data_IF_595295509047
#
_entry.id   IF_595295509047
#
_cell.length_a   1.000
_cell.length_b   1.000
_cell.length_c   1.000
_cell.angle_alpha   90.00
_cell.angle_beta   90.00
_cell.angle_gamma   90.00
#
_symmetry.space_group_name_H-M   'P 1'
#
loop_
_entity.id
_entity.type
_entity.pdbx_description
1 polymer ?
#
# COMPACT_ATOMS: atom_id res chain seq x y z
N UNK A 1 12.20 -92.67 -18.95
CA UNK A 1 12.98 -91.37 -17.48
C UNK A 1 12.60 -90.03 -18.36
N UNK A 2 12.85 -89.95 -19.54
CA UNK A 2 13.04 -88.31 -19.76
C UNK A 2 12.16 -88.05 -20.21
N UNK A 3 10.60 -88.43 -20.19
CA UNK A 3 9.65 -87.51 -20.43
C UNK A 3 9.00 -87.35 -19.20
N UNK A 4 9.43 -88.19 -17.44
CA UNK A 4 8.76 -87.20 -16.63
C UNK A 4 9.95 -86.40 -16.71
N UNK A 5 11.41 -86.59 -16.38
CA UNK A 5 12.21 -85.10 -16.36
C UNK A 5 11.34 -84.10 -16.75
N UNK A 6 11.02 -84.04 -18.01
CA UNK A 6 10.30 -82.93 -19.43
C UNK A 6 9.42 -82.27 -18.13
N UNK A 7 8.78 -83.15 -17.91
CA UNK A 7 6.64 -82.63 -17.46
C UNK A 7 7.16 -82.16 -15.79
N UNK A 8 8.15 -82.37 -15.02
CA UNK A 8 8.65 -82.25 -13.90
C UNK A 8 9.58 -80.83 -13.89
N UNK A 9 10.23 -80.84 -15.34
CA UNK A 9 11.08 -79.16 -15.35
C UNK A 9 10.20 -78.45 -16.08
N UNK A 10 9.02 -78.92 -16.81
CA UNK A 10 8.13 -77.92 -16.83
C UNK A 10 7.34 -77.14 -16.07
N UNK A 11 6.99 -78.03 -15.40
CA UNK A 11 5.86 -77.25 -13.99
C UNK A 11 6.67 -76.90 -12.95
N UNK A 12 7.96 -76.95 -12.88
CA UNK A 12 9.04 -75.98 -12.12
C UNK A 12 9.11 -74.18 -12.71
N UNK A 13 8.93 -75.01 -13.69
CA UNK A 13 9.22 -73.62 -14.73
C UNK A 13 7.93 -72.75 -14.56
N UNK A 14 6.61 -73.11 -14.72
CA UNK A 14 5.12 -72.64 -14.77
C UNK A 14 4.95 -72.19 -13.22
N UNK A 15 4.87 -73.25 -11.99
CA UNK A 15 4.99 -72.42 -10.90
C UNK A 15 5.69 -71.37 -10.79
N UNK A 16 7.04 -71.37 -11.19
CA UNK A 16 8.19 -70.36 -10.77
C UNK A 16 7.60 -69.24 -11.69
N UNK A 17 6.63 -68.83 -12.76
CA UNK A 17 6.27 -67.98 -13.51
C UNK A 17 5.16 -67.35 -12.85
N UNK A 18 4.33 -68.39 -12.65
CA UNK A 18 3.30 -67.99 -11.38
C UNK A 18 3.28 -66.99 -10.06
N UNK A 19 4.45 -67.83 -9.51
CA UNK A 19 5.10 -67.01 -8.32
C UNK A 19 5.40 -65.72 -8.42
N UNK A 20 6.10 -65.65 -9.81
CA UNK A 20 6.93 -64.33 -10.19
C UNK A 20 6.18 -63.06 -10.39
N UNK A 21 4.61 -63.50 -11.35
CA UNK A 21 3.49 -62.87 -11.12
C UNK A 21 3.04 -62.51 -10.32
N UNK A 22 2.65 -63.26 -9.25
CA UNK A 22 2.05 -62.55 -8.07
C UNK A 22 2.93 -61.69 -7.25
N UNK A 23 4.10 -61.99 -7.12
CA UNK A 23 5.13 -61.35 -6.59
C UNK A 23 4.98 -59.81 -6.85
N UNK A 24 5.50 -60.09 -8.19
CA UNK A 24 5.03 -58.86 -8.56
C UNK A 24 3.45 -57.63 -9.09
N UNK A 25 2.69 -58.26 -8.85
CA UNK A 25 1.45 -57.81 -8.29
C UNK A 25 1.32 -57.55 -6.89
N UNK A 26 1.93 -58.24 -5.92
CA UNK A 26 1.83 -58.05 -4.80
C UNK A 26 2.67 -56.30 -3.81
N UNK A 27 4.05 -56.62 -4.82
CA UNK A 27 4.92 -55.55 -4.74
C UNK A 27 4.41 -53.86 -4.96
N UNK A 28 3.22 -54.51 -6.39
CA UNK A 28 2.76 -53.23 -7.11
C UNK A 28 1.98 -53.39 -5.93
N UNK A 29 0.80 -53.68 -5.25
CA UNK A 29 0.21 -53.53 -4.24
C UNK A 29 0.79 -53.11 -3.58
N UNK A 30 1.59 -53.26 -2.96
CA UNK A 30 2.48 -52.67 -1.63
C UNK A 30 2.90 -51.30 -1.89
N UNK A 31 3.33 -50.81 -3.36
CA UNK A 31 3.83 -49.49 -3.43
C UNK A 31 2.57 -48.73 -3.15
N UNK A 32 1.49 -48.89 -3.89
CA UNK A 32 0.16 -47.96 -4.24
C UNK A 32 -0.01 -47.90 -2.73
N UNK A 33 -0.21 -48.70 -1.75
CA UNK A 33 -0.46 -48.80 -0.60
C UNK A 33 0.80 -47.87 0.71
N UNK A 34 2.07 -48.12 0.49
CA UNK A 34 2.49 -47.02 0.93
C UNK A 34 2.72 -45.58 0.57
N UNK A 35 2.56 -45.32 -1.11
CA UNK A 35 2.20 -43.96 -1.48
C UNK A 35 1.06 -43.48 -0.62
N UNK A 36 -0.32 -43.83 -0.71
CA UNK A 36 -1.41 -43.66 -0.39
C UNK A 36 -1.42 -43.33 1.25
N UNK A 37 -0.27 -44.09 2.14
CA UNK A 37 0.34 -43.85 3.33
C UNK A 37 0.51 -42.65 3.44
N UNK A 38 1.40 -42.39 3.10
CA UNK A 38 2.26 -41.25 2.92
C UNK A 38 1.37 -40.11 2.72
N UNK A 39 0.29 -40.16 1.86
CA UNK A 39 0.04 -39.06 1.49
C UNK A 39 -1.49 -39.16 2.67
N UNK A 40 -2.08 -39.55 3.24
CA UNK A 40 -2.63 -39.52 4.10
C UNK A 40 -2.02 -39.11 5.58
N UNK A 41 -0.80 -39.45 6.02
CA UNK A 41 0.16 -38.68 6.83
C UNK A 41 0.41 -37.55 6.91
N UNK A 42 0.46 -36.75 5.49
CA UNK A 42 0.93 -35.52 5.48
C UNK A 42 -0.24 -34.95 5.64
N UNK A 43 -1.03 -35.21 4.82
CA UNK A 43 -2.82 -34.85 5.43
C UNK A 43 -3.09 -34.72 7.11
N UNK A 44 -2.97 -35.75 7.44
CA UNK A 44 -2.91 -35.38 8.96
C UNK A 44 -2.29 -34.58 9.79
N UNK A 45 -1.05 -34.47 9.01
CA UNK A 45 0.22 -33.66 10.23
C UNK A 45 -0.66 -31.98 9.63
N UNK A 46 -0.97 -31.99 8.21
CA UNK A 46 -1.64 -30.59 7.88
C UNK A 46 -2.27 -29.83 8.34
N UNK A 47 -3.45 -30.80 8.75
CA UNK A 47 -4.85 -30.73 9.65
C UNK A 47 -5.00 -30.90 11.20
N UNK A 48 -3.55 -31.56 11.86
CA UNK A 48 -3.09 -31.54 13.08
C UNK A 48 -2.75 -29.73 13.25
N UNK A 49 -1.72 -29.29 12.38
CA UNK A 49 -1.27 -28.05 12.59
C UNK A 49 -1.95 -27.08 12.30
N UNK A 50 -3.32 -26.77 11.48
CA UNK A 50 -4.73 -26.06 11.25
C UNK A 50 -5.14 -26.02 12.70
N UNK A 51 -5.68 -27.66 13.45
CA UNK A 51 -6.62 -27.22 14.62
C UNK A 51 -5.94 -26.72 15.62
N UNK A 52 -4.20 -27.00 16.13
CA UNK A 52 -3.64 -26.17 16.81
C UNK A 52 -3.25 -24.58 16.78
N UNK A 53 -3.28 -24.31 15.60
CA UNK A 53 -3.24 -23.18 14.97
C UNK A 53 -4.65 -21.85 15.48
N UNK A 54 -5.82 -23.07 15.23
CA UNK A 54 -7.19 -22.30 15.55
C UNK A 54 -7.14 -22.14 17.05
N UNK A 55 -7.34 -23.12 17.92
CA UNK A 55 -6.49 -23.27 18.92
C UNK A 55 -6.04 -21.78 19.84
N UNK A 56 -4.81 -21.88 19.44
CA UNK A 56 -4.59 -20.52 19.92
C UNK A 56 -4.92 -19.35 19.38
N UNK A 57 -5.53 -19.32 18.26
CA UNK A 57 -6.19 -17.78 17.97
C UNK A 57 -7.11 -17.94 18.97
N UNK A 58 -7.76 -18.75 19.18
CA UNK A 58 -9.51 -18.39 19.86
C UNK A 58 -8.69 -18.06 21.28
N UNK A 59 -7.59 -18.96 21.99
CA UNK A 59 -7.16 -18.19 23.37
C UNK A 59 -6.39 -16.86 23.38
N UNK A 60 -6.07 -16.49 21.85
CA UNK A 60 -5.62 -14.94 22.04
C UNK A 60 -6.76 -14.21 21.93
N UNK A 61 -7.63 -14.39 21.25
CA UNK A 61 -8.94 -13.49 21.03
C UNK A 61 -9.72 -13.58 22.27
N UNK A 62 -9.71 -14.40 23.38
CA UNK A 62 -10.34 -14.73 24.71
C UNK A 62 -9.39 -13.85 25.21
N UNK A 63 -8.08 -13.80 25.75
CA UNK A 63 -7.15 -13.25 26.12
C UNK A 63 -7.01 -11.24 25.60
N UNK A 64 -7.57 -10.98 24.60
CA UNK A 64 -8.02 -10.33 24.20
C UNK A 64 -9.28 -9.17 24.60
N UNK A 65 -10.00 -9.78 24.58
CA UNK A 65 -11.71 -9.63 24.81
C UNK A 65 -11.42 -9.18 26.50
N UNK A 66 -10.66 -9.74 27.53
CA UNK A 66 -10.37 -9.38 29.01
C UNK A 66 -9.71 -8.48 28.92
N UNK A 67 -8.86 -8.30 27.95
CA UNK A 67 -8.04 -6.95 28.00
C UNK A 67 -8.80 -6.27 27.74
N UNK A 68 -9.87 -5.83 26.71
CA UNK A 68 -10.34 -4.92 26.62
C UNK A 68 -11.55 -4.66 27.28
N UNK A 69 -12.17 -5.41 28.12
CA UNK A 69 -13.12 -5.92 29.07
C UNK A 69 -12.47 -4.40 30.16
N UNK A 70 -11.47 -5.26 30.78
CA UNK A 70 -10.61 -4.17 31.83
C UNK A 70 -10.14 -2.98 31.45
N UNK A 71 -9.80 -2.37 29.60
CA UNK A 71 -9.29 -1.49 29.28
C UNK A 71 -10.38 0.11 28.84
N UNK A 72 -11.84 -0.78 28.36
CA UNK A 72 -13.04 -0.22 28.29
C UNK A 72 -13.71 0.83 29.33
N UNK A 73 -13.45 0.58 30.50
CA UNK A 73 -14.12 1.66 31.36
C UNK A 73 -12.90 2.73 31.82
N UNK A 74 -11.67 2.65 31.51
CA UNK A 74 -10.76 3.45 31.44
C UNK A 74 -10.70 4.66 30.39
N UNK A 75 -10.95 4.06 29.10
CA UNK A 75 -11.38 5.58 28.24
C UNK A 75 -12.00 6.36 28.51
N UNK A 76 -13.21 6.53 29.46
CA UNK A 76 -13.98 7.65 29.07
C UNK A 76 -13.36 8.38 30.61
N UNK A 77 -12.62 7.77 31.53
CA UNK A 77 -11.75 8.11 32.78
C UNK A 77 -10.57 9.26 32.05
N UNK A 78 -9.84 8.58 31.05
CA UNK A 78 -8.52 8.98 30.74
C UNK A 78 -9.24 10.56 29.54
N UNK A 79 -10.31 10.53 28.69
CA UNK A 79 -10.91 11.86 28.38
C UNK A 79 -11.05 12.45 29.11
N UNK A 80 -11.97 12.13 30.22
CA UNK A 80 -12.28 13.25 31.34
C UNK A 80 -10.81 13.94 32.03
N UNK A 81 -9.91 13.25 32.21
CA UNK A 81 -8.46 13.39 33.02
C UNK A 81 -7.73 14.86 31.92
N UNK A 82 -8.06 14.19 31.21
CA UNK A 82 -7.53 15.41 29.57
C UNK A 82 -8.45 16.63 29.41
N UNK A 83 -9.42 16.39 29.59
CA UNK A 83 -9.98 17.70 29.76
C UNK A 83 -9.74 18.74 30.78
N UNK A 84 -9.81 17.97 32.05
CA UNK A 84 -9.47 18.45 33.62
C UNK A 84 -7.73 19.11 33.68
N UNK A 85 -6.93 18.09 32.71
CA UNK A 85 -6.07 18.78 32.55
C UNK A 85 -5.61 20.10 31.84
N UNK A 86 -6.38 20.03 30.37
CA UNK A 86 -6.42 21.07 29.81
C UNK A 86 -6.77 22.68 30.83
N UNK A 87 -8.45 22.11 30.87
CA UNK A 87 -8.71 23.45 32.17
C UNK A 87 -7.63 24.00 33.08
N UNK A 88 -7.02 23.04 33.77
CA UNK A 88 -6.14 23.07 34.71
C UNK A 88 -4.97 24.28 33.91
N UNK A 89 -4.28 24.01 33.04
CA UNK A 89 -3.29 24.03 32.14
C UNK A 89 -3.52 25.89 32.18
N UNK A 90 -4.87 25.64 30.91
CA UNK A 90 -5.52 26.60 31.23
C UNK A 90 -5.86 28.19 32.42
N UNK A 91 -6.21 27.83 33.12
CA UNK A 91 -6.46 27.82 34.85
C UNK A 91 -5.26 28.55 35.06
N UNK A 92 -3.81 27.98 34.70
CA UNK A 92 -2.69 28.44 35.35
C UNK A 92 -2.32 29.43 34.20
N UNK A 93 -2.55 29.30 33.36
CA UNK A 93 -2.14 30.19 32.43
C UNK A 93 -2.28 31.18 32.21
N UNK A 94 -3.90 31.47 32.59
CA UNK A 94 -4.85 32.64 33.74
C UNK A 94 -4.25 33.27 34.22
N UNK A 95 -3.69 32.25 35.15
CA UNK A 95 -3.32 33.52 36.74
C UNK A 95 -2.06 33.37 36.07
N UNK A 96 -1.27 33.42 35.64
CA UNK A 96 0.50 33.46 35.08
C UNK A 96 0.23 35.13 34.26
N UNK A 97 -1.05 35.23 33.31
CA UNK A 97 -1.48 36.24 32.80
C UNK A 97 -1.73 37.22 33.36
N UNK A 98 -2.69 36.92 34.32
CA UNK A 98 -3.31 38.06 35.28
C UNK A 98 -2.68 38.47 36.83
N UNK A 99 -1.47 37.52 37.06
CA UNK A 99 -0.23 37.91 38.11
C UNK A 99 0.42 38.64 37.44
N UNK A 100 -0.14 40.21 37.66
CA UNK A 100 1.32 41.01 37.18
C UNK A 100 2.47 40.40 37.70
N UNK A 101 3.53 40.44 36.52
CA UNK A 101 4.21 39.67 36.33
C UNK A 101 5.61 40.80 37.22
N UNK A 102 5.36 40.90 38.87
CA UNK A 102 6.22 41.43 39.34
C UNK A 102 7.49 41.00 40.12
N UNK A 103 7.97 39.98 38.63
CA UNK A 103 9.33 39.78 38.20
C UNK A 103 9.91 39.82 37.21
N UNK A 104 9.75 40.85 36.55
CA UNK A 104 10.48 41.55 35.94
C UNK A 104 11.51 42.48 37.04
N UNK A 105 12.65 42.38 37.21
CA UNK A 105 13.40 42.90 37.73
C UNK A 105 14.00 44.23 37.16
N UNK A 106 13.13 45.15 36.86
CA UNK A 106 13.84 46.22 36.31
C UNK A 106 14.71 47.05 37.13
N UNK A 107 16.26 46.85 36.72
CA UNK A 107 17.22 47.35 37.50
C UNK A 107 17.22 48.68 37.74
N UNK A 108 16.60 49.90 38.44
CA UNK A 108 16.72 51.33 38.30
C UNK A 108 15.57 51.92 38.67
N UNK A 109 14.95 53.26 38.27
CA UNK A 109 14.21 54.03 37.95
C UNK A 109 12.89 53.28 36.56
N UNK A 110 11.71 52.84 37.37
CA UNK A 110 11.03 52.24 35.90
C UNK A 110 10.47 53.38 35.12
N UNK A 111 10.79 54.61 35.65
CA UNK A 111 10.31 55.74 34.44
C UNK A 111 10.97 55.87 33.40
N UNK A 112 12.68 55.86 34.10
CA UNK A 112 13.90 56.32 33.31
C UNK A 112 13.62 54.64 31.95
N UNK A 113 13.86 53.48 32.89
CA UNK A 113 14.32 52.28 31.96
C UNK A 113 12.76 52.62 30.80
N UNK A 114 11.93 52.86 30.77
CA UNK A 114 10.66 52.91 30.04
C UNK A 114 10.89 54.09 28.69
N UNK A 115 11.31 54.92 29.41
CA UNK A 115 11.62 56.51 28.68
C UNK A 115 12.53 55.54 27.15
N UNK A 116 13.90 54.86 27.72
CA UNK A 116 15.06 54.29 26.96
C UNK A 116 14.88 53.60 26.26
N UNK A 117 13.66 52.54 27.20
CA UNK A 117 12.64 51.20 25.80
C UNK A 117 12.20 51.87 24.77
N UNK A 118 11.33 53.25 24.76
CA UNK A 118 10.33 53.82 23.77
C UNK A 118 11.67 54.64 23.28
N UNK A 119 12.48 54.82 23.03
CA UNK A 119 14.15 55.69 22.71
C UNK A 119 14.33 54.55 21.49
N UNK A 120 14.79 53.18 22.23
CA UNK A 120 15.26 52.29 21.42
C UNK A 120 14.06 52.24 20.63
N UNK A 121 13.21 51.88 20.60
CA UNK A 121 11.68 51.65 20.17
C UNK A 121 12.00 52.32 18.72
N UNK A 122 11.79 53.51 18.69
CA UNK A 122 11.57 54.69 17.67
C UNK A 122 12.91 54.26 16.91
N UNK A 123 14.35 54.12 17.28
CA UNK A 123 15.09 54.30 16.87
C UNK A 123 15.01 53.06 15.66
N UNK A 124 14.60 51.90 16.52
CA UNK A 124 14.21 50.41 15.89
C UNK A 124 13.06 50.63 14.52
N UNK A 125 12.49 51.49 14.90
CA UNK A 125 11.51 52.21 13.71
C UNK A 125 11.84 52.92 12.29
N UNK A 126 12.64 53.55 12.91
CA UNK A 126 13.60 54.71 11.77
C UNK A 126 14.50 53.78 11.03
N UNK A 127 15.32 53.08 11.36
CA UNK A 127 16.10 51.75 11.01
C UNK A 127 15.53 51.15 10.22
N UNK A 128 13.96 50.53 10.43
CA UNK A 128 13.27 49.72 9.89
C UNK A 128 12.53 50.12 8.21
N UNK A 129 12.51 51.79 8.63
CA UNK A 129 11.70 52.31 7.56
C UNK A 129 13.18 52.69 6.40
N UNK A 130 14.40 52.83 6.97
CA UNK A 130 15.52 52.78 6.21
C UNK A 130 16.25 51.86 5.56
N UNK A 131 16.11 50.45 6.34
CA UNK A 131 16.16 49.47 5.70
C UNK A 131 15.25 48.49 4.22
N UNK A 132 13.87 48.85 4.86
CA UNK A 132 12.89 48.23 3.78
C UNK A 132 12.14 49.95 3.50
N UNK A 133 12.66 51.10 2.42
CA UNK A 133 12.03 51.99 1.35
C UNK A 133 11.24 51.60 0.33
N UNK A 134 10.02 51.10 1.04
CA UNK A 134 9.02 50.80 -0.32
C UNK A 134 8.54 49.62 -0.56
N UNK A 135 8.72 49.03 0.71
CA UNK A 135 7.79 47.26 0.62
C UNK A 135 6.31 47.17 -0.46
N UNK A 136 6.01 48.47 -0.31
CA UNK A 136 4.47 48.57 -0.51
C UNK A 136 4.26 48.97 -2.46
N UNK A 137 5.22 49.37 -3.00
CA UNK A 137 4.93 49.44 -4.51
C UNK A 137 5.79 48.44 -4.96
N UNK A 138 6.90 47.83 -4.58
CA UNK A 138 7.59 46.82 -5.90
C UNK A 138 6.42 45.81 -5.38
N UNK A 139 6.19 45.46 -4.15
CA UNK A 139 5.28 44.08 -4.19
C UNK A 139 4.49 43.44 -4.69
N UNK A 140 3.65 45.23 -4.69
CA UNK A 140 2.62 45.29 -5.35
C UNK A 140 2.67 45.34 -6.92
N UNK A 141 3.73 45.43 -7.31
CA UNK A 141 3.99 45.33 -8.88
C UNK A 141 4.76 43.52 -9.25
N UNK A 142 5.21 43.54 -8.37
CA UNK A 142 5.50 42.03 -8.46
C UNK A 142 4.53 40.80 -8.46
N UNK A 143 3.10 41.20 -7.47
CA UNK A 143 1.93 40.67 -7.53
C UNK A 143 1.52 40.40 -8.69
N UNK A 144 1.24 41.98 -9.28
CA UNK A 144 0.39 42.21 -10.47
C UNK A 144 1.45 41.15 -11.90
N UNK A 145 2.91 40.92 -11.81
CA UNK A 145 3.49 39.68 -12.59
C UNK A 145 3.22 38.96 -12.65
N UNK A 146 3.21 38.06 -11.22
CA UNK A 146 3.03 36.93 -10.64
C UNK A 146 1.47 36.25 -11.44
N UNK A 147 0.46 37.38 -11.30
CA UNK A 147 -0.32 37.38 -11.81
C UNK A 147 -0.60 37.01 -13.08
N UNK A 148 0.04 38.02 -14.04
CA UNK A 148 0.10 37.75 -15.37
C UNK A 148 0.57 36.34 -16.21
N UNK A 149 1.82 36.24 -15.12
CA UNK A 149 2.20 34.88 -15.42
C UNK A 149 1.64 34.14 -15.02
N UNK A 150 0.90 33.61 -14.06
CA UNK A 150 -0.49 32.46 -13.74
C UNK A 150 -1.28 32.11 -14.67
N UNK A 151 -1.53 33.46 -15.67
CA UNK A 151 -2.78 33.35 -16.68
C UNK A 151 -2.23 32.96 -17.51
N UNK A 152 -1.05 33.34 -18.29
CA UNK A 152 -0.55 32.83 -19.16
C UNK A 152 0.09 31.17 -18.82
N UNK A 153 0.56 31.05 -18.14
CA UNK A 153 0.70 29.58 -17.77
C UNK A 153 -0.24 28.44 -18.12
N UNK A 154 -1.79 29.01 -17.77
CA UNK A 154 -2.97 27.85 -17.37
C UNK A 154 -3.59 28.53 -18.82
N UNK A 155 -3.29 29.03 -20.10
CA UNK A 155 -3.63 29.58 -21.37
C UNK A 155 -2.60 28.29 -22.49
N UNK A 156 -1.45 28.13 -21.59
CA UNK A 156 -0.26 27.57 -22.01
C UNK A 156 -0.93 25.94 -21.48
N UNK A 157 -1.18 25.53 -20.72
CA UNK A 157 -1.39 24.53 -19.94
C UNK A 157 -3.09 23.97 -21.18
N UNK A 158 -3.54 24.63 -21.23
CA UNK A 158 -5.12 24.44 -22.01
C UNK A 158 -4.51 24.08 -23.51
N UNK A 159 -3.38 24.93 -23.79
CA UNK A 159 -3.61 24.42 -25.25
C UNK A 159 -2.70 23.37 -25.58
N UNK A 160 -1.80 22.98 -24.69
CA UNK A 160 -1.19 21.65 -24.42
C UNK A 160 -1.82 20.67 -24.53
N UNK A 161 -2.66 20.57 -23.70
CA UNK A 161 -3.92 19.47 -23.47
C UNK A 161 -4.89 19.34 -25.14
N UNK A 162 -5.67 20.18 -25.12
CA UNK A 162 -6.10 20.06 -26.56
C UNK A 162 -4.90 19.74 -27.73
N UNK A 163 -3.93 19.84 -27.72
CA UNK A 163 -2.39 19.85 -28.75
C UNK A 163 -2.21 18.39 -28.50
N UNK A 164 -2.54 17.33 -27.45
CA UNK A 164 -1.89 16.31 -27.20
C UNK A 164 -3.22 15.61 -27.12
N UNK A 165 -4.27 15.65 -27.09
CA UNK A 165 -5.84 15.62 -27.48
C UNK A 165 -5.91 14.90 -28.71
N UNK A 166 -5.77 16.39 -29.93
CA UNK A 166 -5.39 15.84 -31.44
C UNK A 166 -4.89 15.27 -31.81
N UNK A 167 -3.10 15.01 -31.16
CA UNK A 167 -2.08 14.25 -31.62
C UNK A 167 -2.61 12.93 -31.38
N UNK A 168 -2.82 12.62 -30.03
CA UNK A 168 -3.90 11.15 -29.64
C UNK A 168 -4.91 10.48 -30.45
N UNK A 169 -5.59 11.53 -30.77
CA UNK A 169 -6.80 11.08 -32.22
C UNK A 169 -6.21 11.18 -33.21
N UNK A 170 -5.78 11.86 -33.92
CA UNK A 170 -5.05 11.65 -35.00
C UNK A 170 -3.90 10.13 -35.44
N UNK A 171 -3.01 10.02 -34.00
CA UNK A 171 -2.71 8.70 -33.84
C UNK A 171 -3.29 7.25 -33.84
N UNK A 172 -4.34 7.84 -33.00
CA UNK A 172 -5.39 6.33 -33.39
C UNK A 172 -6.52 6.57 -34.61
N UNK A 173 -6.20 7.21 -35.79
CA UNK A 173 -6.75 7.29 -37.11
C UNK A 173 -5.85 7.03 -37.72
N UNK A 174 -4.49 6.89 -38.04
CA UNK A 174 -3.34 6.44 -38.73
C UNK A 174 -3.31 4.85 -37.88
N UNK A 175 -3.36 4.84 -36.78
CA UNK A 175 -3.33 3.19 -36.85
C UNK A 175 -4.24 2.35 -37.00
N UNK A 176 -5.61 3.12 -37.12
CA UNK A 176 -7.09 2.52 -37.51
C UNK A 176 -7.09 1.93 -39.20
N UNK A 177 -6.45 3.46 -39.70
CA UNK A 177 -5.97 3.04 -41.16
C UNK A 177 -4.90 2.02 -41.59
N UNK A 178 -3.53 2.02 -41.26
CA UNK A 178 -2.91 1.02 -41.26
C UNK A 178 -3.33 -0.22 -40.92
N UNK A 179 -4.47 -0.45 -39.89
CA UNK A 179 -4.92 -1.87 -39.96
C UNK A 179 -5.95 -2.30 -40.65
N UNK A 180 -6.61 -1.31 -40.99
CA UNK A 180 -7.47 -1.88 -42.03
C UNK A 180 -6.77 -2.19 -43.19
N UNK A 181 -5.99 -1.05 -43.85
CA UNK A 181 -5.25 -1.29 -45.35
C UNK A 181 -4.47 -2.94 -45.36
N UNK A 182 -4.19 -3.33 -44.11
CA UNK A 182 -3.11 -4.54 -43.74
C UNK A 182 -4.23 -5.51 -43.96
N UNK A 183 -5.61 -5.43 -43.35
CA UNK A 183 -6.43 -6.39 -43.36
C UNK A 183 -7.02 -6.53 -44.76
N UNK A 184 -7.05 -5.25 -45.97
CA UNK A 184 -7.60 -5.37 -47.18
C UNK A 184 -6.81 -6.29 -47.72
N UNK A 185 -5.23 -6.03 -47.47
CA UNK A 185 -4.15 -6.60 -48.11
C UNK A 185 -3.95 -8.39 -47.99
N UNK A 186 -3.99 -8.52 -46.57
CA UNK A 186 -4.64 -9.91 -46.09
C UNK A 186 -5.60 -10.83 -47.17
N UNK A 187 -6.64 -9.92 -46.84
CA UNK A 187 -8.24 -10.37 -47.76
C UNK A 187 -7.80 -10.71 -48.71
N UNK A 188 -7.34 -9.83 -49.48
CA UNK A 188 -7.04 -9.84 -50.99
C UNK A 188 -5.74 -11.14 -51.28
N UNK A 189 -5.22 -11.60 -51.03
CA UNK A 189 -3.90 -12.39 -51.12
C UNK A 189 -4.57 -13.98 -50.24
N UNK A 190 -5.37 -13.91 -49.44
CA UNK A 190 -5.80 -15.38 -48.85
C UNK A 190 -7.26 -15.36 -48.92
N UNK A 191 -7.44 -14.77 -49.57
CA UNK A 191 -9.37 -14.70 -50.02
C UNK A 191 -10.06 -14.53 -48.57
N UNK A 192 -11.24 -14.02 -48.77
CA UNK A 192 -12.29 -13.27 -47.47
C UNK A 192 -12.75 -14.51 -46.78
N UNK A 193 -13.11 -15.85 -46.96
CA UNK A 193 -13.72 -16.80 -46.60
C UNK A 193 -12.65 -17.51 -45.68
N UNK A 194 -11.14 -17.38 -46.51
CA UNK A 194 -10.10 -17.99 -45.04
C UNK A 194 -9.60 -17.17 -43.96
N UNK A 195 -10.15 -16.00 -44.55
CA UNK A 195 -9.69 -14.80 -43.39
C UNK A 195 -10.51 -14.81 -42.52
N UNK A 196 -12.27 -14.90 -42.59
CA UNK A 196 -12.96 -14.83 -41.72
C UNK A 196 -12.98 -15.69 -40.93
N UNK A 197 -12.29 -16.81 -40.51
CA UNK A 197 -12.27 -17.88 -39.90
C UNK A 197 -11.17 -17.42 -39.30
N UNK A 198 -9.88 -16.94 -39.40
CA UNK A 198 -8.89 -16.24 -38.72
C UNK A 198 -9.52 -14.93 -37.50
N UNK A 199 -10.64 -14.48 -38.02
CA UNK A 199 -10.80 -13.33 -37.42
C UNK A 199 -11.96 -13.21 -36.57
N UNK A 200 -12.62 -14.42 -36.23
CA UNK A 200 -13.79 -14.88 -35.95
C UNK A 200 -14.41 -16.21 -35.23
N UNK A 201 -13.11 -16.82 -34.96
CA UNK A 201 -13.23 -18.28 -34.65
C UNK A 201 -12.83 -18.42 -33.00
#
# INVERSE_FOLDING_TARGET
LESQTLLLTYLRVKAGKNLAELEKKAERNLLLLCEEKERQQEQLYKLKREVLLQEREQKLEEALDKQMEVLSPLVPICERFKEQYKSFADALDATRHELPIKNIHIEGDVLTYLDEVRKQLTITQELLKEVMPGYSEESEKSVSLLKELKEVSQKMDKELQRSFTEVQNLSSEVSKEVSLHNQSICEENHGLDVVKQWYFD
#
